data_IF_843280121933
#
_entry.id   IF_843280121933
#
_cell.length_a   1.000
_cell.length_b   1.000
_cell.length_c   1.000
_cell.angle_alpha   90.00
_cell.angle_beta   90.00
_cell.angle_gamma   90.00
#
_symmetry.space_group_name_H-M   'P 1'
#
loop_
_entity.id
_entity.type
_entity.pdbx_description
1 polymer ?
#
# COMPACT_ATOMS: atom_id res chain seq x y z
N UNK A 1 22.60 -6.09 27.58
CA UNK A 1 22.05 -6.75 27.25
C UNK A 1 21.16 -6.30 25.40
N UNK A 2 20.85 -7.45 24.76
CA UNK A 2 20.30 -6.59 23.30
C UNK A 2 18.71 -6.42 23.88
N UNK A 3 18.09 -5.56 23.22
CA UNK A 3 16.51 -4.90 22.92
C UNK A 3 15.88 -6.07 22.15
N UNK A 4 14.96 -6.72 22.62
CA UNK A 4 13.95 -7.42 21.98
C UNK A 4 12.91 -7.17 21.12
N UNK A 5 12.89 -7.21 19.67
CA UNK A 5 11.84 -6.81 18.65
C UNK A 5 11.08 -7.81 18.43
N UNK A 6 9.73 -7.82 17.90
CA UNK A 6 8.84 -8.26 17.43
C UNK A 6 8.71 -7.69 15.81
N UNK A 7 8.52 -8.53 14.82
CA UNK A 7 8.65 -8.09 13.64
C UNK A 7 7.41 -8.56 13.44
N UNK A 8 6.32 -8.14 13.03
CA UNK A 8 4.78 -8.63 12.44
C UNK A 8 4.58 -9.03 11.27
N UNK A 9 5.54 -8.95 10.57
CA UNK A 9 5.71 -9.79 9.56
C UNK A 9 6.75 -10.04 8.72
N UNK A 10 6.93 -10.68 7.91
CA UNK A 10 8.18 -10.94 7.02
C UNK A 10 8.51 -9.61 6.38
N UNK A 11 9.49 -9.30 6.03
CA UNK A 11 10.41 -8.31 6.06
C UNK A 11 11.76 -9.01 4.93
N UNK A 12 12.17 -7.50 4.05
CA UNK A 12 13.17 -8.04 2.89
C UNK A 12 14.65 -8.12 4.06
N UNK A 13 15.15 -9.16 3.28
CA UNK A 13 16.49 -9.55 4.37
C UNK A 13 17.50 -8.97 4.44
N UNK A 14 17.73 -7.76 3.91
CA UNK A 14 18.59 -6.36 3.87
C UNK A 14 18.28 -5.80 5.53
N UNK A 15 16.81 -5.25 5.27
CA UNK A 15 16.66 -3.99 7.01
C UNK A 15 16.71 -5.42 7.99
N UNK A 16 15.90 -6.91 7.73
CA UNK A 16 16.37 -7.57 8.66
C UNK A 16 17.52 -8.30 9.23
N UNK A 17 18.39 -8.47 8.20
CA UNK A 17 19.64 -8.44 8.59
C UNK A 17 20.64 -7.45 9.28
N UNK A 18 20.51 -6.33 9.19
CA UNK A 18 20.53 -4.29 10.09
C UNK A 18 19.77 -4.72 11.49
N UNK A 19 18.54 -4.88 11.55
CA UNK A 19 17.77 -4.98 12.66
C UNK A 19 18.72 -6.55 13.56
N UNK A 20 19.04 -7.26 12.97
CA UNK A 20 19.51 -8.40 13.76
C UNK A 20 21.11 -8.06 14.27
N UNK A 21 21.76 -7.30 13.97
CA UNK A 21 22.76 -6.81 13.92
C UNK A 21 23.21 -6.07 15.68
N UNK A 22 21.49 -5.38 15.41
CA UNK A 22 21.39 -4.53 17.29
C UNK A 22 20.59 -5.17 18.28
N UNK A 23 19.59 -6.12 17.80
CA UNK A 23 18.41 -6.49 18.60
C UNK A 23 18.70 -8.40 18.36
N UNK A 24 17.81 -8.99 19.26
CA UNK A 24 17.06 -10.13 19.50
C UNK A 24 16.00 -10.05 18.42
N UNK A 25 15.48 -10.25 17.47
CA UNK A 25 14.38 -10.71 16.76
C UNK A 25 13.57 -11.79 16.47
N UNK A 26 12.38 -11.75 17.06
CA UNK A 26 11.49 -12.42 16.88
C UNK A 26 10.71 -11.79 15.48
N UNK A 27 10.58 -12.75 14.41
CA UNK A 27 9.44 -12.35 13.09
C UNK A 27 8.11 -13.36 13.38
N UNK A 28 7.15 -12.83 13.15
CA UNK A 28 5.90 -13.84 11.96
C UNK A 28 6.72 -14.93 11.85
N UNK A 29 6.50 -15.98 11.76
CA UNK A 29 6.47 -17.02 10.97
C UNK A 29 5.08 -17.38 9.59
N UNK A 30 4.90 -16.46 9.75
CA UNK A 30 3.44 -17.06 8.68
C UNK A 30 3.68 -15.63 7.90
N UNK A 31 3.56 -16.16 6.67
CA UNK A 31 3.60 -15.07 5.56
C UNK A 31 1.72 -14.58 5.24
N UNK A 32 1.31 -14.09 6.65
CA UNK A 32 0.39 -13.38 6.15
C UNK A 32 0.06 -12.35 7.88
N UNK A 33 -0.61 -11.42 7.60
CA UNK A 33 -0.64 -10.41 9.16
C UNK A 33 -1.02 -11.06 10.51
N UNK A 34 -0.09 -10.66 11.29
CA UNK A 34 -0.57 -11.20 12.72
C UNK A 34 -2.09 -10.87 13.36
N UNK A 35 -2.83 -11.43 13.91
CA UNK A 35 -3.87 -11.23 14.42
C UNK A 35 -3.23 -10.14 15.40
N UNK A 36 -4.44 -9.50 16.29
CA UNK A 36 -4.49 -8.86 17.58
C UNK A 36 -3.99 -9.62 19.13
N UNK A 37 -4.56 -10.61 18.77
CA UNK A 37 -4.55 -11.48 20.18
C UNK A 37 -2.95 -12.09 19.80
N UNK A 38 -2.05 -12.45 18.68
CA UNK A 38 -1.11 -13.51 18.50
C UNK A 38 0.21 -12.14 18.57
N UNK A 39 -0.40 -11.15 18.73
CA UNK A 39 0.77 -9.75 18.62
C UNK A 39 0.61 -10.03 20.37
N UNK A 40 -0.49 -9.43 20.69
CA UNK A 40 -0.63 -9.67 22.45
C UNK A 40 0.31 -10.66 22.72
N UNK A 41 -0.45 -11.70 22.47
CA UNK A 41 0.64 -13.10 23.33
C UNK A 41 2.27 -13.05 23.08
N UNK A 42 3.01 -12.67 22.16
CA UNK A 42 4.32 -12.72 21.59
C UNK A 42 4.71 -10.79 22.60
N UNK A 43 4.14 -10.26 22.52
CA UNK A 43 4.68 -8.72 23.12
C UNK A 43 5.81 -8.81 24.77
N UNK A 44 5.02 -10.18 25.40
CA UNK A 44 5.83 -9.66 26.34
C UNK A 44 7.12 -10.24 26.53
N UNK A 45 7.90 -9.46 27.41
CA UNK A 45 9.18 -9.57 27.29
C UNK A 45 9.98 -8.65 26.13
N UNK A 46 9.35 -7.97 25.36
CA UNK A 46 9.90 -7.59 24.06
C UNK A 46 9.69 -5.69 24.56
N UNK A 47 11.13 -5.52 24.05
CA UNK A 47 10.92 -3.40 24.11
C UNK A 47 10.78 -2.87 23.07
N UNK A 48 10.42 -3.26 21.88
CA UNK A 48 10.15 -2.75 20.68
C UNK A 48 9.18 -3.61 19.45
N UNK A 49 8.43 -3.31 18.89
CA UNK A 49 8.09 -3.51 17.83
C UNK A 49 7.94 -2.99 16.26
N UNK A 50 8.28 -3.63 15.31
CA UNK A 50 7.72 -3.21 14.07
C UNK A 50 6.91 -3.94 13.59
N UNK A 51 5.67 -3.24 13.15
CA UNK A 51 4.75 -2.64 12.98
C UNK A 51 4.19 -2.76 11.35
N UNK A 52 3.18 -3.78 10.18
CA UNK A 52 3.24 -3.08 9.30
C UNK A 52 1.86 -1.66 9.73
N UNK A 53 1.40 -1.18 8.24
CA UNK A 53 0.53 -0.07 8.10
C UNK A 53 -1.24 -0.82 8.59
N UNK A 54 -1.22 -2.13 7.80
CA UNK A 54 -2.32 -2.72 8.61
C UNK A 54 -2.81 -3.11 10.06
N UNK A 55 -1.51 -2.85 10.65
CA UNK A 55 -1.72 -3.93 12.05
C UNK A 55 -2.39 -2.44 13.43
N UNK A 56 -3.14 -3.41 14.12
CA UNK A 56 -4.16 -2.58 14.92
C UNK A 56 -3.23 -2.18 16.25
N UNK A 57 -2.56 -1.31 16.07
CA UNK A 57 -1.59 -0.78 17.46
C UNK A 57 -2.90 0.51 18.23
N UNK A 58 -3.67 -0.27 18.54
CA UNK A 58 -4.78 0.36 19.45
C UNK A 58 -4.14 0.42 21.12
N UNK A 59 -4.97 1.20 21.82
CA UNK A 59 -5.14 1.35 23.18
C UNK A 59 -4.97 -0.26 23.67
N UNK A 60 -5.45 -1.22 23.44
CA UNK A 60 -5.60 -2.95 24.16
C UNK A 60 -4.39 -3.11 23.89
N UNK A 61 -4.05 -3.55 22.63
CA UNK A 61 -2.55 -3.27 22.56
C UNK A 61 -1.20 -3.22 23.48
N UNK A 62 -1.14 -1.78 23.13
CA UNK A 62 -0.21 -1.15 23.83
C UNK A 62 -0.24 -1.35 25.38
N UNK A 63 -1.29 -1.51 26.34
CA UNK A 63 -1.78 -1.09 27.69
C UNK A 63 -1.17 -3.32 28.05
N UNK A 64 -0.95 -4.02 26.90
CA UNK A 64 -0.96 -5.03 26.74
C UNK A 64 0.41 -5.50 26.96
N UNK A 65 1.56 -4.75 26.97
CA UNK A 65 3.00 -5.06 27.14
C UNK A 65 3.22 -4.07 28.34
N UNK A 66 3.69 -4.67 29.35
CA UNK A 66 4.72 -3.59 30.25
C UNK A 66 6.31 -2.82 29.97
N UNK A 67 6.98 -3.52 28.61
CA UNK A 67 8.42 -3.55 28.41
C UNK A 67 8.27 -2.61 26.89
N UNK A 68 7.61 -2.57 26.60
CA UNK A 68 7.51 -1.80 24.99
C UNK A 68 7.65 -0.37 25.53
N UNK A 69 8.67 0.07 24.70
CA UNK A 69 9.21 1.39 24.61
C UNK A 69 9.11 1.92 23.40
N UNK A 70 8.80 1.20 22.19
CA UNK A 70 8.75 1.78 20.69
C UNK A 70 7.81 0.81 19.98
N UNK A 71 7.45 1.46 18.81
CA UNK A 71 6.51 0.63 17.79
C UNK A 71 6.91 1.53 16.69
N UNK A 72 7.83 0.95 16.14
CA UNK A 72 8.12 1.50 14.81
C UNK A 72 6.99 0.72 12.94
N UNK A 73 6.65 1.73 12.80
CA UNK A 73 5.31 1.84 11.99
C UNK A 73 6.37 1.82 10.23
N UNK A 74 6.25 0.42 9.79
CA UNK A 74 6.73 0.69 8.37
C UNK A 74 5.46 0.72 7.42
N UNK A 75 5.10 2.12 7.62
CA UNK A 75 4.44 2.73 6.36
C UNK A 75 3.99 4.34 6.55
N UNK A 76 3.59 4.90 5.80
CA UNK A 76 3.79 6.10 5.95
C UNK A 76 2.53 6.96 6.78
N UNK A 77 1.35 6.29 6.65
CA UNK A 77 0.05 6.59 7.05
C UNK A 77 0.06 5.83 8.45
N UNK A 78 -0.36 6.67 9.77
CA UNK A 78 -0.67 5.97 10.74
C UNK A 78 -2.07 5.49 11.67
N UNK A 79 -2.76 5.94 10.68
CA UNK A 79 -4.20 6.04 11.18
C UNK A 79 -4.63 4.81 12.11
N UNK A 80 -4.16 3.49 12.04
CA UNK A 80 -3.82 2.61 12.59
C UNK A 80 -3.65 2.78 14.05
N UNK A 81 -2.48 3.84 14.36
CA UNK A 81 -1.93 3.55 15.94
C UNK A 81 -2.52 4.80 16.51
N UNK A 82 -2.80 4.52 18.30
CA UNK A 82 -3.65 5.09 18.86
C UNK A 82 -2.67 5.97 20.11
N UNK A 83 -2.40 7.05 18.93
CA UNK A 83 -1.30 8.18 19.58
C UNK A 83 -1.64 9.07 20.78
N UNK A 84 -2.63 9.22 21.49
CA UNK A 84 -3.03 9.44 22.55
C UNK A 84 -2.47 8.39 23.56
N UNK A 85 -2.95 6.98 23.84
CA UNK A 85 -3.01 5.45 24.39
C UNK A 85 -1.11 5.70 24.33
N UNK A 86 -0.50 5.57 23.40
CA UNK A 86 1.14 5.59 22.86
C UNK A 86 2.05 6.61 24.00
N UNK A 87 1.07 7.94 23.99
CA UNK A 87 1.70 9.08 24.54
C UNK A 87 1.50 8.79 26.05
N UNK A 88 0.01 8.49 26.62
CA UNK A 88 0.01 7.95 28.11
C UNK A 88 0.78 7.13 28.59
N UNK A 89 1.32 6.41 27.97
CA UNK A 89 2.03 4.82 28.04
C UNK A 89 3.47 5.23 27.92
N UNK A 90 4.02 6.45 27.26
CA UNK A 90 4.93 7.13 27.47
C UNK A 90 6.05 6.15 26.52
N UNK A 91 4.99 5.50 25.43
CA UNK A 91 5.65 4.64 24.12
C UNK A 91 6.05 5.21 22.77
N UNK A 92 6.94 5.19 22.06
CA UNK A 92 7.49 6.41 20.82
C UNK A 92 6.53 5.32 19.95
N UNK A 93 6.28 6.51 19.00
CA UNK A 93 5.58 5.76 17.65
C UNK A 93 6.78 6.21 16.79
N UNK A 94 6.55 6.07 15.37
CA UNK A 94 7.25 6.14 14.39
C UNK A 94 6.88 5.69 13.05
N UNK A 95 7.02 6.35 11.90
CA UNK A 95 6.61 5.81 10.82
C UNK A 95 7.35 6.11 9.67
N UNK A 96 7.64 6.48 8.44
CA UNK A 96 8.11 6.16 7.26
C UNK A 96 7.79 7.40 6.01
N UNK A 97 7.66 8.62 6.56
CA UNK A 97 6.91 9.60 5.76
C UNK A 97 7.92 10.18 4.66
N UNK A 98 7.43 10.52 3.28
CA UNK A 98 8.15 10.96 1.96
C UNK A 98 8.74 9.84 1.11
N UNK A 99 8.69 8.35 2.00
CA UNK A 99 9.46 7.41 1.23
C UNK A 99 8.49 6.75 -0.21
N UNK A 100 7.01 7.47 -0.07
CA UNK A 100 6.14 7.02 -1.17
C UNK A 100 5.78 8.21 -2.30
N UNK A 101 5.91 9.32 -1.63
CA UNK A 101 5.42 10.17 -2.73
C UNK A 101 5.73 10.44 -4.29
N UNK A 102 6.58 9.60 -4.78
CA UNK A 102 7.08 9.76 -6.60
C UNK A 102 6.20 8.73 -6.59
N UNK A 103 6.72 7.43 -6.00
CA UNK A 103 5.80 6.10 -6.69
C UNK A 103 4.16 5.81 -6.68
N UNK A 104 3.75 7.08 -5.34
CA UNK A 104 2.29 7.12 -5.43
C UNK A 104 1.54 7.84 -6.73
N UNK A 105 2.50 8.90 -7.06
CA UNK A 105 2.42 10.20 -8.23
C UNK A 105 2.47 9.03 -9.60
N UNK A 106 3.45 8.62 -9.52
CA UNK A 106 3.79 7.93 -10.98
C UNK A 106 2.26 6.73 -11.08
N UNK A 107 2.18 6.03 -10.02
CA UNK A 107 0.98 5.13 -10.29
C UNK A 107 -0.10 5.93 -10.54
N UNK A 108 -0.45 6.63 -9.77
CA UNK A 108 -1.61 7.79 -10.02
C UNK A 108 -2.02 8.21 -11.26
N UNK A 109 -0.86 8.85 -12.38
CA UNK A 109 -0.50 9.05 -13.80
C UNK A 109 -1.03 7.74 -14.20
N UNK A 110 -0.31 6.41 -14.20
CA UNK A 110 -0.72 5.17 -14.57
C UNK A 110 -1.80 4.75 -14.68
N UNK A 111 -2.73 4.94 -13.90
CA UNK A 111 -4.06 4.60 -13.74
C UNK A 111 -4.78 5.50 -14.37
N UNK A 112 -4.58 6.52 -14.10
CA UNK A 112 -4.94 7.85 -15.54
C UNK A 112 -5.31 7.25 -16.39
N UNK A 113 -4.15 7.07 -17.09
CA UNK A 113 -3.91 6.81 -18.88
C UNK A 113 -4.24 5.48 -18.72
N UNK A 114 -4.52 5.09 -17.71
CA UNK A 114 -5.10 3.02 -17.87
C UNK A 114 -6.59 3.10 -18.09
N UNK A 115 -7.03 4.13 -17.42
CA UNK A 115 -8.62 4.74 -17.65
C UNK A 115 -9.09 5.06 -18.79
N UNK A 116 -8.41 6.44 -18.92
CA UNK A 116 -8.73 7.75 -19.89
C UNK A 116 -8.16 6.69 -21.19
N UNK A 117 -7.59 5.96 -21.88
CA UNK A 117 -7.37 5.22 -22.67
C UNK A 117 -7.28 3.74 -22.98
N UNK A 118 -8.38 3.22 -21.80
CA UNK A 118 -8.88 1.81 -21.80
C UNK A 118 -7.79 0.72 -22.17
N UNK A 119 -6.45 1.19 -21.38
CA UNK A 119 -5.42 -0.47 -21.50
C UNK A 119 -5.48 -1.23 -21.31
N UNK A 120 -6.30 -1.60 -20.09
CA UNK A 120 -6.80 -3.02 -20.01
C UNK A 120 -7.41 -3.60 -20.84
N UNK A 121 -8.99 -2.92 -21.46
CA UNK A 121 -9.39 -3.84 -22.35
C UNK A 121 -9.12 -3.97 -23.47
N UNK A 122 -8.14 -3.19 -23.95
CA UNK A 122 -7.23 -3.06 -25.42
C UNK A 122 -6.08 -4.16 -24.99
N UNK A 123 -5.24 -4.09 -23.95
CA UNK A 123 -5.05 -5.58 -23.31
C UNK A 123 -5.48 -6.70 -23.66
N UNK A 124 -6.41 -6.83 -22.77
CA UNK A 124 -7.08 -7.99 -23.11
C UNK A 124 -8.01 -8.51 -24.10
N UNK A 125 -7.93 -7.62 -25.43
CA UNK A 125 -8.16 -7.86 -26.56
C UNK A 125 -7.29 -8.09 -27.71
N UNK A 126 -6.19 -7.66 -27.33
CA UNK A 126 -4.82 -8.32 -27.74
C UNK A 126 -4.33 -9.54 -27.18
N UNK A 127 -4.75 -10.18 -26.19
CA UNK A 127 -4.53 -11.22 -25.53
C UNK A 127 -5.43 -12.29 -26.37
N UNK A 128 -6.28 -12.37 -26.29
CA UNK A 128 -7.44 -12.71 -26.87
C UNK A 128 -6.82 -13.27 -28.71
N UNK A 129 -6.09 -12.45 -29.05
CA UNK A 129 -5.96 -12.53 -30.56
C UNK A 129 -6.43 -12.09 -31.84
N UNK A 130 -7.38 -11.29 -30.90
CA UNK A 130 -8.98 -10.08 -31.73
C UNK A 130 -7.81 -9.01 -32.77
N UNK A 131 -6.73 -8.68 -31.92
CA UNK A 131 -5.77 -7.66 -32.72
C UNK A 131 -5.75 -8.06 -34.46
N UNK A 132 -5.98 -7.39 -35.38
CA UNK A 132 -5.58 -7.98 -36.64
C UNK A 132 -5.40 -6.53 -37.35
N UNK A 133 -4.30 -5.72 -36.72
CA UNK A 133 -3.14 -4.93 -37.23
C UNK A 133 -4.03 -3.21 -37.01
N UNK A 134 -3.07 -2.44 -37.26
CA UNK A 134 -3.67 -0.99 -37.33
C UNK A 134 -4.69 -0.85 -38.40
N UNK A 135 -5.35 -0.17 -38.20
CA UNK A 135 -6.56 0.70 -39.47
C UNK A 135 -6.83 1.89 -39.28
N UNK A 136 -7.01 2.82 -39.63
CA UNK A 136 -7.73 4.16 -39.19
C UNK A 136 -8.72 4.69 -38.35
N UNK A 137 -9.62 3.46 -39.16
CA UNK A 137 -11.04 3.29 -38.57
C UNK A 137 -10.54 2.46 -37.16
N UNK A 138 -11.05 2.92 -36.20
CA UNK A 138 -10.99 2.44 -35.01
C UNK A 138 -11.55 1.06 -34.27
N UNK A 139 -12.76 1.28 -34.82
CA UNK A 139 -13.83 -0.06 -34.75
C UNK A 139 -13.01 -1.31 -35.74
N UNK A 140 -12.30 -1.08 -36.63
CA UNK A 140 -12.08 -1.88 -37.49
C UNK A 140 -10.93 -3.23 -37.17
N UNK A 141 -9.83 -1.76 -36.78
CA UNK A 141 -8.71 -2.46 -35.98
C UNK A 141 -8.69 -2.96 -34.54
N UNK A 142 -10.09 -3.19 -34.07
CA UNK A 142 -10.21 -3.33 -32.82
C UNK A 142 -11.18 -4.54 -33.08
N UNK A 143 -11.60 -5.60 -34.45
CA UNK A 143 -12.60 -6.26 -35.07
C UNK A 143 -14.32 -5.28 -34.70
N UNK A 144 -14.83 -6.40 -35.65
CA UNK A 144 -16.42 -5.63 -36.31
C UNK A 144 -17.12 -5.48 -34.57
N UNK A 145 -16.65 -6.33 -33.62
CA UNK A 145 -17.50 -6.49 -32.83
C UNK A 145 -17.25 -5.55 -31.22
N UNK A 146 -15.85 -4.18 -31.51
CA UNK A 146 -15.88 -3.52 -30.27
C UNK A 146 -15.99 -2.34 -30.64
N UNK A 147 -16.48 -1.83 -32.02
CA UNK A 147 -16.98 -0.74 -32.53
C UNK A 147 -18.09 -0.28 -31.74
N UNK A 148 -18.58 0.34 -31.15
CA UNK A 148 -19.74 1.13 -31.11
C UNK A 148 -20.47 1.76 -29.89
N UNK A 149 -20.24 0.09 -28.87
CA UNK A 149 -20.43 0.47 -27.63
C UNK A 149 -20.11 0.17 -26.41
N UNK A 150 -18.84 0.18 -27.27
CA UNK A 150 -17.33 -0.11 -26.10
C UNK A 150 -16.95 1.70 -25.75
N UNK A 151 -17.05 2.49 -26.85
CA UNK A 151 -16.95 3.47 -26.75
C UNK A 151 -18.12 4.29 -27.14
N UNK A 152 -18.64 4.09 -26.06
CA UNK A 152 -20.32 4.85 -25.93
C UNK A 152 -19.64 6.67 -26.12
N UNK A 153 -20.14 7.27 -27.13
CA UNK A 153 -20.17 8.94 -27.05
C UNK A 153 -19.08 9.64 -26.36
N UNK A 154 -18.23 9.34 -25.99
CA UNK A 154 -17.15 10.00 -24.90
C UNK A 154 -16.22 10.68 -25.64
N UNK A 155 -16.45 10.58 -27.24
CA UNK A 155 -16.01 11.75 -27.91
C UNK A 155 -16.26 13.25 -28.19
N UNK A 156 -17.48 13.32 -26.86
CA UNK A 156 -17.90 15.16 -26.74
C UNK A 156 -16.75 15.37 -26.18
N UNK A 157 -16.37 16.77 -26.73
CA UNK A 157 -15.05 17.24 -26.09
C UNK A 157 -15.34 17.76 -24.77
N UNK A 158 -14.45 17.91 -23.49
CA UNK A 158 -15.03 18.37 -22.06
C UNK A 158 -15.52 19.82 -22.87
N UNK A 159 -16.66 19.80 -22.26
CA UNK A 159 -17.53 21.38 -22.24
C UNK A 159 -16.66 22.82 -22.18
N UNK A 160 -16.29 23.22 -23.12
CA UNK A 160 -15.51 24.89 -23.22
C UNK A 160 -15.87 25.44 -21.69
N UNK A 161 -15.14 25.52 -21.16
CA UNK A 161 -15.13 26.39 -19.80
C UNK A 161 -15.20 27.83 -20.07
N UNK A 162 -16.37 28.64 -18.97
CA UNK A 162 -16.43 30.46 -19.79
C UNK A 162 -15.56 30.86 -19.66
N UNK A 163 -14.29 30.24 -19.95
CA UNK A 163 -12.70 31.15 -20.17
C UNK A 163 -12.83 31.43 -22.00
N UNK A 164 -13.36 30.69 -22.94
CA UNK A 164 -12.97 30.72 -24.08
C UNK A 164 -13.56 31.77 -25.14
N UNK A 165 -13.78 32.72 -24.52
CA UNK A 165 -14.48 34.34 -25.29
C UNK A 165 -13.50 35.67 -25.15
N UNK A 166 -12.52 35.00 -25.54
CA UNK A 166 -11.56 36.71 -26.33
C UNK A 166 -11.38 36.25 -27.30
#
# INVERSE_FOLDING_TARGET
MKPKVLVTRIIQEKPLSLLKEHAEVVVNPHDRSMTLEEIIAELPGKTAMMAMGGDPVNARLLEASRDLKIVANNAVGFNNMDVEAATRLKIALTNTPEVLTDTTADLSFAILMAVARRICEAERFVRAGKWVGWHPEPATSMGKRWGSSAWGESGRPWPSGPWDST
#
